data_IF_280520170859
#
_entry.id   IF_280520170859
#
_cell.length_a   1.000
_cell.length_b   1.000
_cell.length_c   1.000
_cell.angle_alpha   90.00
_cell.angle_beta   90.00
_cell.angle_gamma   90.00
#
_symmetry.space_group_name_H-M   'P 1'
#
loop_
_entity.id
_entity.type
_entity.pdbx_description
1 polymer ?
#
# COMPACT_ATOMS: atom_id res chain seq x y z
N UNK A 1 -13.22 -2.29 51.61
CA UNK A 1 -14.39 -3.54 51.88
C UNK A 1 -14.16 -3.23 53.50
N UNK A 2 -15.57 -3.74 54.11
CA UNK A 2 -15.35 -3.49 55.52
C UNK A 2 -14.66 -4.84 56.26
N UNK A 3 -13.21 -4.22 57.26
CA UNK A 3 -12.63 -6.02 56.98
C UNK A 3 -13.30 -6.71 58.66
N UNK A 4 -13.01 -7.96 58.81
CA UNK A 4 -13.50 -8.19 59.70
C UNK A 4 -13.34 -7.45 61.16
N UNK A 5 -12.18 -6.74 61.56
CA UNK A 5 -12.07 -6.25 62.71
C UNK A 5 -12.84 -4.88 62.91
N UNK A 6 -13.59 -4.42 61.86
CA UNK A 6 -14.62 -3.33 61.83
C UNK A 6 -15.93 -4.13 61.97
N UNK A 7 -15.78 -4.72 61.51
CA UNK A 7 -17.73 -5.70 61.54
C UNK A 7 -17.47 -6.02 63.21
N UNK A 8 -16.26 -6.58 63.67
CA UNK A 8 -16.63 -6.74 65.39
C UNK A 8 -16.23 -5.16 66.29
N UNK A 9 -15.50 -4.30 65.63
CA UNK A 9 -15.40 -3.34 66.44
C UNK A 9 -17.29 -2.58 66.22
N UNK A 10 -17.97 -2.56 64.85
CA UNK A 10 -19.36 -2.29 64.54
C UNK A 10 -20.34 -3.14 65.69
N UNK A 11 -20.20 -4.55 66.03
CA UNK A 11 -20.87 -5.19 66.72
C UNK A 11 -20.52 -4.35 68.12
N UNK A 12 -19.68 -4.36 68.87
CA UNK A 12 -19.12 -3.55 69.78
C UNK A 12 -20.06 -2.20 70.23
N UNK A 13 -19.78 -1.78 69.02
CA UNK A 13 -19.91 0.04 68.90
C UNK A 13 -21.78 0.07 69.21
N UNK A 14 -22.39 -0.93 68.68
CA UNK A 14 -23.78 -1.42 68.62
C UNK A 14 -24.26 -2.09 69.66
N UNK A 15 -23.10 -2.16 70.99
CA UNK A 15 -23.60 -2.71 72.41
C UNK A 15 -24.22 -4.25 72.04
N UNK A 16 -24.21 -5.04 71.00
CA UNK A 16 -24.58 -6.28 70.73
C UNK A 16 -23.72 -7.11 71.69
N UNK A 17 -24.30 -8.08 72.45
CA UNK A 17 -23.64 -9.02 73.70
C UNK A 17 -24.46 -10.18 74.12
N UNK A 18 -23.41 -11.13 74.14
CA UNK A 18 -23.75 -12.81 74.04
C UNK A 18 -24.16 -13.21 72.86
N UNK A 19 -25.53 -14.22 72.44
CA UNK A 19 -26.22 -14.62 71.32
C UNK A 19 -26.28 -13.76 70.67
N UNK A 20 -27.06 -12.36 70.53
CA UNK A 20 -27.24 -11.42 69.49
C UNK A 20 -25.88 -10.92 69.11
N UNK A 21 -24.69 -10.81 70.09
CA UNK A 21 -23.40 -10.17 68.60
C UNK A 21 -22.89 -11.65 68.31
N UNK A 22 -23.29 -12.91 68.35
CA UNK A 22 -22.86 -14.13 67.86
C UNK A 22 -23.40 -14.05 66.15
N UNK A 23 -25.03 -13.91 66.56
CA UNK A 23 -25.72 -13.92 65.15
C UNK A 23 -25.60 -12.80 64.07
N UNK A 24 -25.40 -11.50 64.97
CA UNK A 24 -24.52 -10.20 63.85
C UNK A 24 -23.46 -10.47 63.33
N UNK A 25 -22.05 -11.26 64.48
CA UNK A 25 -21.11 -11.19 63.38
C UNK A 25 -21.53 -12.73 62.37
N UNK A 26 -22.41 -13.22 62.48
CA UNK A 26 -22.60 -14.49 61.51
C UNK A 26 -23.03 -14.39 60.40
N UNK A 27 -24.00 -13.12 60.41
CA UNK A 27 -24.80 -12.55 59.36
C UNK A 27 -24.11 -11.75 58.41
N UNK A 28 -22.91 -11.07 58.94
CA UNK A 28 -21.72 -10.08 58.44
C UNK A 28 -21.09 -10.73 57.76
N UNK A 29 -20.27 -11.99 57.97
CA UNK A 29 -19.75 -12.88 57.80
C UNK A 29 -20.48 -13.27 56.34
N UNK A 30 -21.41 -13.85 56.56
CA UNK A 30 -22.01 -14.82 55.34
C UNK A 30 -21.80 -13.58 54.25
N UNK A 31 -22.55 -12.38 54.91
CA UNK A 31 -22.76 -11.05 53.44
C UNK A 31 -21.11 -10.72 52.89
N UNK A 32 -20.30 -10.83 53.66
CA UNK A 32 -18.75 -10.59 53.03
C UNK A 32 -18.45 -11.57 52.32
N UNK A 33 -18.83 -13.16 52.68
CA UNK A 33 -18.28 -14.42 51.87
C UNK A 33 -19.27 -14.26 50.36
N UNK A 34 -20.38 -14.16 50.51
CA UNK A 34 -21.64 -13.63 49.08
C UNK A 34 -20.99 -12.59 48.54
N UNK A 35 -20.48 -11.49 49.38
CA UNK A 35 -20.26 -10.16 48.25
C UNK A 35 -18.61 -10.70 47.89
N UNK A 36 -17.90 -11.20 47.82
CA UNK A 36 -16.36 -11.93 47.69
C UNK A 36 -16.53 -12.85 46.75
N UNK A 37 -17.56 -14.16 46.84
CA UNK A 37 -17.85 -14.89 45.50
C UNK A 37 -18.71 -13.92 44.66
N UNK A 38 -19.54 -12.96 44.54
CA UNK A 38 -19.90 -12.45 43.62
C UNK A 38 -18.76 -11.58 42.94
N UNK A 39 -17.94 -10.66 43.49
CA UNK A 39 -16.91 -10.19 43.26
C UNK A 39 -16.06 -11.25 42.39
N UNK A 40 -15.83 -12.41 42.62
CA UNK A 40 -14.64 -13.61 41.85
C UNK A 40 -15.78 -14.04 41.15
N UNK A 41 -16.29 -13.78 40.96
CA UNK A 41 -17.34 -14.60 39.61
C UNK A 41 -17.71 -13.33 38.53
N UNK A 42 -17.82 -11.92 39.02
CA UNK A 42 -18.13 -10.89 37.99
C UNK A 42 -16.37 -10.73 37.26
N UNK A 43 -15.63 -11.00 37.99
CA UNK A 43 -13.92 -10.82 37.39
C UNK A 43 -13.88 -12.12 36.63
N UNK A 44 -14.23 -13.45 36.87
CA UNK A 44 -14.19 -14.77 36.13
C UNK A 44 -14.90 -14.21 34.52
N UNK A 45 -16.34 -13.52 34.81
CA UNK A 45 -17.31 -13.28 33.78
C UNK A 45 -16.34 -12.33 33.11
N UNK A 46 -15.42 -10.86 33.37
CA UNK A 46 -15.24 -10.28 32.74
C UNK A 46 -13.80 -10.35 31.93
N UNK A 47 -12.88 -11.98 32.73
CA UNK A 47 -11.68 -12.02 32.06
C UNK A 47 -12.02 -12.40 31.12
N UNK A 48 -13.22 -13.71 30.97
CA UNK A 48 -14.09 -14.50 29.63
C UNK A 48 -14.17 -13.91 28.71
N UNK A 49 -14.99 -12.50 29.26
CA UNK A 49 -15.54 -11.40 28.17
C UNK A 49 -14.57 -10.84 27.13
N UNK A 50 -12.51 -11.06 27.63
CA UNK A 50 -12.41 -10.18 27.74
C UNK A 50 -11.24 -11.14 26.28
N UNK A 51 -10.99 -12.27 26.85
CA UNK A 51 -10.36 -13.31 26.47
C UNK A 51 -11.24 -13.47 24.93
N UNK A 52 -12.41 -13.87 24.89
CA UNK A 52 -13.43 -13.78 23.94
C UNK A 52 -13.30 -12.42 23.03
N UNK A 53 -12.85 -11.51 23.45
CA UNK A 53 -13.07 -10.37 22.23
C UNK A 53 -11.36 -10.66 21.57
N UNK A 54 -11.00 -10.88 22.63
CA UNK A 54 -9.00 -10.85 21.70
C UNK A 54 -8.97 -11.91 20.72
N UNK A 55 -9.95 -13.62 21.00
CA UNK A 55 -9.61 -14.06 19.83
C UNK A 55 -10.70 -13.84 18.72
N UNK A 56 -11.69 -12.94 18.57
CA UNK A 56 -12.55 -12.21 17.71
C UNK A 56 -11.57 -11.55 17.36
N UNK A 57 -10.94 -10.57 17.67
CA UNK A 57 -10.34 -9.33 17.29
C UNK A 57 -9.03 -10.20 16.32
N UNK A 58 -8.08 -10.82 16.69
CA UNK A 58 -7.33 -11.99 15.80
C UNK A 58 -7.93 -12.60 14.47
N UNK A 59 -9.07 -13.49 14.86
CA UNK A 59 -9.89 -13.95 14.22
C UNK A 59 -10.28 -13.03 12.87
N UNK A 60 -10.80 -11.77 13.19
CA UNK A 60 -11.15 -10.76 12.34
C UNK A 60 -10.13 -10.20 11.55
N UNK A 61 -8.58 -10.03 11.94
CA UNK A 61 -7.59 -9.32 11.39
C UNK A 61 -6.53 -10.55 10.54
N UNK A 62 -6.37 -11.95 10.96
CA UNK A 62 -6.60 -13.07 9.84
C UNK A 62 -7.55 -13.14 8.78
N UNK A 63 -8.60 -12.55 8.75
CA UNK A 63 -9.74 -12.55 7.90
C UNK A 63 -9.12 -11.70 6.79
N UNK A 64 -9.22 -10.38 7.26
CA UNK A 64 -8.09 -8.91 6.77
C UNK A 64 -7.00 -9.43 6.39
N UNK A 65 -5.96 -10.45 6.17
CA UNK A 65 -5.04 -10.38 5.95
C UNK A 65 -5.00 -10.97 4.92
N UNK A 66 -6.17 -12.30 4.76
CA UNK A 66 -6.16 -13.56 3.46
C UNK A 66 -6.98 -12.75 2.77
N UNK A 67 -8.03 -12.11 3.20
CA UNK A 67 -8.38 -11.42 1.91
C UNK A 67 -7.50 -10.23 1.13
N UNK A 68 -7.13 -9.38 1.86
CA UNK A 68 -5.32 -8.46 1.09
C UNK A 68 -4.34 -9.32 0.22
N UNK A 69 -4.15 -10.29 0.59
CA UNK A 69 -3.43 -11.50 -0.43
C UNK A 69 -4.05 -12.03 -0.74
N UNK A 70 -5.14 -12.41 -1.21
CA UNK A 70 -6.19 -12.80 -2.35
C UNK A 70 -6.09 -11.31 -3.51
N UNK A 71 -6.61 -10.80 -2.74
CA UNK A 71 -6.45 -8.84 -3.86
C UNK A 71 -5.77 -8.65 -4.25
N UNK A 72 -4.71 -8.92 -3.76
CA UNK A 72 -3.11 -8.72 -4.28
C UNK A 72 -2.69 -9.64 -5.35
N UNK A 73 -3.32 -11.01 -5.11
CA UNK A 73 -2.49 -12.23 -6.06
C UNK A 73 -3.39 -12.11 -7.52
N UNK A 74 -4.88 -12.10 -7.21
CA UNK A 74 -5.57 -11.38 -8.14
C UNK A 74 -5.76 -10.38 -9.18
N UNK A 75 -4.87 -9.19 -8.58
CA UNK A 75 -4.34 -7.81 -9.23
C UNK A 75 -3.60 -8.01 -9.78
N UNK A 76 -2.76 -8.76 -9.28
CA UNK A 76 -1.00 -9.46 -10.00
C UNK A 76 -1.38 -10.09 -11.25
N UNK A 77 -2.19 -11.45 -11.18
CA UNK A 77 -2.82 -12.11 -12.25
C UNK A 77 -3.32 -11.15 -13.46
N UNK A 78 -4.48 -10.02 -13.13
CA UNK A 78 -5.25 -8.95 -14.08
C UNK A 78 -3.79 -8.20 -14.42
N UNK A 79 -2.79 -7.88 -13.97
CA UNK A 79 -1.79 -7.01 -14.22
C UNK A 79 -1.13 -7.78 -15.57
N UNK A 80 -0.16 -9.54 -15.32
CA UNK A 80 0.37 -10.20 -16.22
C UNK A 80 -0.75 -10.20 -17.31
N UNK A 81 -2.18 -10.96 -17.58
CA UNK A 81 -2.70 -10.50 -18.82
C UNK A 81 -2.71 -9.43 -19.55
N UNK A 82 -2.98 -8.27 -18.58
CA UNK A 82 -3.06 -7.07 -19.48
C UNK A 82 -1.67 -6.51 -20.10
N UNK A 83 -0.71 -6.68 -20.00
CA UNK A 83 0.89 -6.71 -20.21
C UNK A 83 1.09 -7.85 -21.51
N UNK A 84 0.21 -8.83 -21.42
CA UNK A 84 0.54 -9.90 -22.30
C UNK A 84 -0.62 -9.55 -23.63
N UNK A 85 -1.80 -8.95 -23.05
CA UNK A 85 -2.92 -8.19 -23.87
C UNK A 85 -1.70 -7.10 -24.75
N UNK A 86 -1.13 -5.92 -24.10
CA UNK A 86 -0.73 -4.76 -25.12
C UNK A 86 0.64 -5.55 -25.80
N UNK A 87 1.67 -6.36 -24.85
CA UNK A 87 2.84 -7.01 -26.21
C UNK A 87 1.85 -7.61 -27.29
N UNK A 88 0.89 -8.61 -27.32
CA UNK A 88 0.30 -8.78 -28.53
C UNK A 88 -0.10 -7.26 -29.60
N UNK A 89 -0.74 -6.47 -29.02
CA UNK A 89 -1.30 -5.19 -29.94
C UNK A 89 0.48 -4.67 -30.32
N UNK A 90 1.23 -4.51 -29.86
CA UNK A 90 2.22 -4.26 -30.02
C UNK A 90 2.71 -4.96 -30.94
N UNK A 91 2.95 -6.30 -30.80
CA UNK A 91 3.56 -7.31 -32.52
C UNK A 91 2.68 -6.93 -33.50
N UNK A 92 1.75 -6.92 -33.15
CA UNK A 92 0.56 -6.80 -34.36
C UNK A 92 0.82 -5.37 -34.67
N UNK A 93 0.92 -4.23 -34.59
CA UNK A 93 0.97 -2.68 -34.82
C UNK A 93 2.41 -2.74 -35.55
N UNK A 94 3.82 -3.46 -35.05
CA UNK A 94 4.58 -3.45 -36.13
C UNK A 94 4.45 -4.54 -37.10
N UNK A 95 3.89 -5.52 -36.76
CA UNK A 95 3.70 -6.09 -38.32
C UNK A 95 3.20 -5.51 -39.41
N UNK A 96 2.11 -4.98 -38.61
CA UNK A 96 1.31 -4.24 -40.13
C UNK A 96 2.27 -2.76 -40.51
N UNK A 97 3.00 -2.32 -39.78
CA UNK A 97 4.39 -1.14 -40.19
C UNK A 97 4.86 -1.73 -41.20
N UNK A 98 5.66 -3.68 -40.88
CA UNK A 98 6.47 -3.73 -41.85
C UNK A 98 6.03 -4.40 -42.79
N UNK A 99 4.55 -4.33 -43.18
CA UNK A 99 3.69 -4.79 -44.10
C UNK A 99 3.24 -3.48 -45.13
N UNK A 100 3.06 -2.71 -44.74
CA UNK A 100 3.30 -1.08 -45.40
C UNK A 100 4.32 -0.88 -45.56
N UNK A 101 5.72 -0.80 -44.86
CA UNK A 101 6.85 -0.66 -45.58
C UNK A 101 7.18 -1.37 -46.77
N UNK A 102 6.98 -2.40 -46.41
CA UNK A 102 7.55 -3.91 -48.05
C UNK A 102 6.37 -3.51 -48.55
N UNK A 103 4.75 -2.66 -48.94
CA UNK A 103 3.95 -2.45 -49.35
C UNK A 103 4.76 -1.25 -50.54
N UNK A 104 5.57 -0.52 -49.96
CA UNK A 104 5.92 0.99 -50.16
C UNK A 104 7.59 0.72 -50.51
N UNK A 105 8.01 -0.21 -50.82
CA UNK A 105 9.47 -0.35 -51.44
C UNK A 105 9.25 0.19 -52.76
N UNK A 106 10.38 1.59 -52.74
CA UNK A 106 10.09 2.36 -54.32
C UNK A 106 10.55 1.45 -54.76
N UNK A 107 10.26 0.48 -56.09
CA UNK A 107 10.81 0.02 -57.50
C UNK A 107 11.80 1.49 -58.18
N UNK A 108 13.19 1.21 -57.99
CA UNK A 108 14.57 2.16 -57.63
C UNK A 108 14.10 3.00 -58.92
N UNK A 109 14.45 4.42 -58.22
CA UNK A 109 14.66 5.27 -59.28
C UNK A 109 15.50 6.44 -57.84
N UNK A 110 16.67 6.85 -58.31
CA UNK A 110 17.30 7.74 -57.27
C UNK A 110 17.11 9.06 -57.17
N UNK A 111 17.29 9.86 -55.75
CA UNK A 111 17.78 10.88 -55.69
C UNK A 111 19.05 10.86 -54.26
N UNK A 112 20.07 11.35 -54.14
CA UNK A 112 21.20 11.94 -53.38
C UNK A 112 20.65 13.20 -53.17
N UNK A 113 19.70 13.26 -52.24
CA UNK A 113 19.91 14.62 -51.29
C UNK A 113 20.47 14.65 -50.10
N UNK A 114 21.73 14.87 -49.97
CA UNK A 114 22.67 15.93 -48.55
C UNK A 114 21.95 16.65 -48.79
N UNK A 115 21.11 17.33 -47.74
CA UNK A 115 21.08 18.43 -47.29
C UNK A 115 20.70 18.23 -46.03
N UNK A 116 22.03 18.74 -45.28
CA UNK A 116 22.01 18.71 -43.37
C UNK A 116 21.76 20.33 -42.91
N UNK A 117 20.70 20.28 -43.13
CA UNK A 117 20.51 21.79 -42.66
C UNK A 117 19.20 21.04 -41.45
N UNK A 118 19.92 21.11 -40.59
CA UNK A 118 18.94 20.61 -38.96
C UNK A 118 17.94 21.21 -39.16
N UNK A 119 16.98 20.71 -39.62
CA UNK A 119 15.05 20.89 -39.48
C UNK A 119 15.08 20.58 -37.90
N UNK A 120 14.82 21.39 -36.88
CA UNK A 120 14.10 21.84 -36.49
C UNK A 120 12.82 20.91 -36.14
N UNK A 121 12.09 20.03 -35.79
CA UNK A 121 10.49 19.37 -35.76
C UNK A 121 9.72 20.85 -35.29
N UNK A 122 8.71 20.88 -36.10
CA UNK A 122 8.02 21.87 -35.48
C UNK A 122 7.27 21.40 -34.46
N UNK A 123 6.93 22.41 -33.58
CA UNK A 123 6.00 22.21 -32.42
C UNK A 123 4.57 22.27 -32.82
N UNK A 124 3.50 21.18 -32.70
CA UNK A 124 2.28 20.75 -32.27
C UNK A 124 1.95 22.47 -32.66
N UNK A 125 0.69 22.44 -33.15
CA UNK A 125 -0.56 23.48 -33.12
C UNK A 125 -0.89 23.51 -32.08
N UNK A 126 -1.48 24.51 -31.09
CA UNK A 126 -2.68 24.45 -30.17
C UNK A 126 -4.02 24.24 -30.90
N UNK A 127 -4.73 23.69 -30.89
CA UNK A 127 -6.03 23.03 -31.33
C UNK A 127 -7.10 23.39 -30.90
N UNK A 128 -7.95 24.99 -30.68
CA UNK A 128 -8.84 25.72 -29.78
C UNK A 128 -9.91 24.41 -29.77
N UNK A 129 -10.28 23.83 -28.80
CA UNK A 129 -11.91 23.23 -28.73
C UNK A 129 -11.19 21.82 -28.71
N UNK A 130 -9.61 21.22 -29.27
CA UNK A 130 -9.99 19.95 -28.91
C UNK A 130 -8.38 19.60 -27.80
N UNK A 131 -7.55 20.44 -28.04
CA UNK A 131 -6.54 20.38 -26.90
C UNK A 131 -6.66 21.36 -25.65
N UNK A 132 -7.12 20.20 -24.48
CA UNK A 132 -6.58 20.66 -22.90
C UNK A 132 -4.95 21.62 -22.95
N UNK A 133 -5.08 22.42 -21.84
CA UNK A 133 -3.46 22.56 -21.45
C UNK A 133 -2.62 21.31 -21.65
N UNK A 134 -3.00 20.33 -20.52
CA UNK A 134 -2.50 19.53 -20.54
C UNK A 134 -2.02 18.44 -21.52
N UNK A 135 -3.00 18.05 -22.50
CA UNK A 135 -2.90 17.37 -23.44
C UNK A 135 -1.61 17.93 -24.91
N UNK A 136 -2.28 19.35 -24.76
CA UNK A 136 -1.00 19.78 -25.10
C UNK A 136 0.53 20.08 -25.11
N UNK A 137 0.60 19.75 -23.71
CA UNK A 137 1.51 19.95 -22.87
C UNK A 137 2.38 18.17 -23.17
N UNK A 138 1.18 17.12 -22.98
CA UNK A 138 1.59 15.87 -22.96
C UNK A 138 2.73 15.64 -24.36
N UNK A 139 2.10 16.41 -25.43
CA UNK A 139 2.40 15.94 -26.92
C UNK A 139 3.64 17.06 -26.95
N UNK A 140 4.45 17.91 -26.20
CA UNK A 140 5.46 18.67 -26.22
C UNK A 140 6.42 17.90 -26.00
N UNK A 141 6.28 17.05 -24.16
CA UNK A 141 7.21 16.16 -23.55
C UNK A 141 7.43 15.40 -24.62
N UNK A 142 6.48 14.32 -24.89
CA UNK A 142 6.79 13.51 -26.46
C UNK A 142 7.98 13.77 -27.38
N UNK A 143 7.52 15.21 -27.67
CA UNK A 143 8.71 15.42 -28.61
C UNK A 143 9.86 15.63 -28.36
N UNK A 144 10.26 16.12 -27.18
CA UNK A 144 11.25 16.84 -26.25
C UNK A 144 11.81 15.00 -26.13
N UNK A 145 11.53 14.32 -25.67
CA UNK A 145 12.21 12.88 -25.07
C UNK A 145 12.46 12.02 -26.95
N UNK A 146 11.77 12.31 -27.76
CA UNK A 146 11.88 12.00 -29.06
C UNK A 146 13.59 13.12 -29.43
N UNK A 147 13.32 13.93 -28.92
CA UNK A 147 14.84 15.13 -29.05
C UNK A 147 15.63 14.49 -28.80
N UNK A 148 16.08 14.11 -26.90
CA UNK A 148 17.06 13.48 -26.54
C UNK A 148 17.30 12.09 -27.12
N UNK A 149 16.63 11.23 -27.19
CA UNK A 149 16.95 9.88 -28.48
C UNK A 149 17.91 9.98 -29.35
N UNK A 150 16.92 11.07 -30.09
CA UNK A 150 18.28 11.19 -31.64
C UNK A 150 19.31 12.00 -31.15
N UNK A 151 19.57 12.67 -30.02
CA UNK A 151 20.76 13.43 -29.72
C UNK A 151 21.59 12.59 -29.41
N UNK A 152 21.28 11.17 -28.34
CA UNK A 152 22.14 10.55 -28.12
C UNK A 152 22.68 9.87 -28.98
N UNK A 153 21.79 9.53 -30.11
CA UNK A 153 22.44 8.61 -31.26
C UNK A 153 22.92 8.94 -32.17
N UNK A 154 22.98 10.38 -32.24
CA UNK A 154 24.11 11.15 -33.23
C UNK A 154 25.22 11.82 -32.42
N UNK A 155 25.02 11.62 -31.23
CA UNK A 155 26.60 11.81 -31.07
C UNK A 155 27.47 10.68 -30.13
N UNK A 156 26.83 9.62 -30.27
CA UNK A 156 27.25 7.98 -30.49
C UNK A 156 28.37 7.97 -31.34
N UNK A 157 28.34 8.50 -32.51
CA UNK A 157 28.52 7.79 -33.78
C UNK A 157 29.79 8.75 -34.25
N UNK A 158 30.19 9.85 -33.74
CA UNK A 158 31.51 10.48 -33.49
C UNK A 158 32.40 10.97 -32.46
N UNK A 159 32.44 9.92 -31.67
CA UNK A 159 33.42 9.56 -30.63
C UNK A 159 34.25 8.61 -30.33
N UNK A 160 35.55 8.36 -30.68
CA UNK A 160 36.31 7.20 -30.47
C UNK A 160 35.96 6.88 -28.86
N UNK A 161 36.08 5.33 -28.67
CA UNK A 161 36.34 5.03 -27.04
C UNK A 161 36.69 5.62 -26.32
N UNK A 162 35.90 7.04 -24.92
CA UNK A 162 37.02 7.13 -24.13
C UNK A 162 37.23 6.11 -22.98
N UNK A 163 38.64 5.79 -22.42
CA UNK A 163 38.78 4.81 -21.64
C UNK A 163 37.93 5.20 -19.90
N UNK A 164 37.71 4.24 -19.70
CA UNK A 164 37.73 4.42 -18.23
C UNK A 164 37.95 5.31 -17.29
N UNK A 165 36.86 6.19 -16.85
CA UNK A 165 36.79 6.75 -15.42
C UNK A 165 35.66 6.39 -14.57
N UNK A 166 35.77 5.71 -14.10
CA UNK A 166 35.54 5.46 -12.00
C UNK A 166 34.12 5.87 -11.83
N UNK A 167 33.24 4.57 -11.69
CA UNK A 167 32.61 4.44 -10.28
C UNK A 167 33.02 5.57 -9.39
N UNK A 168 32.27 6.51 -8.99
CA UNK A 168 32.33 6.40 -7.46
C UNK A 168 30.50 7.30 -7.24
N UNK A 169 29.77 6.02 -6.59
CA UNK A 169 28.56 5.77 -5.78
C UNK A 169 29.14 6.76 -4.35
N UNK A 170 28.32 7.46 -3.92
CA UNK A 170 28.81 8.36 -2.30
C UNK A 170 28.80 6.82 -1.30
N UNK A 171 29.75 7.11 -0.42
CA UNK A 171 30.09 6.70 1.00
C UNK A 171 29.98 8.29 1.69
N UNK A 172 29.10 8.85 2.20
CA UNK A 172 29.49 9.72 3.24
C UNK A 172 28.26 10.32 4.02
N UNK A 173 27.72 9.68 4.91
CA UNK A 173 27.34 9.63 6.44
C UNK A 173 28.31 8.81 7.21
N UNK A 174 28.42 9.10 8.94
CA UNK A 174 27.64 9.95 9.31
C UNK A 174 28.07 11.02 10.02
#
# INVERSE_FOLDING_TARGET
MATMEEIVKKADLLGYRGEKREEYLKQEFKLLEERQEKKEEAERQAKEKNEEAERQEKKEEAERQERKEKEKADRKERLELEKMKLDAEMKLLLAKIEAEIIKNEPDGSGARSNDAGAKHPKLPNFQDGRDDLDIWLTRLDIIKDSYLSVFITSKATDTKPLDNWAIKRGEEEP
#
